data_IF_659798493472
#
_entry.id   IF_659798493472
#
_cell.length_a   1.000
_cell.length_b   1.000
_cell.length_c   1.000
_cell.angle_alpha   90.00
_cell.angle_beta   90.00
_cell.angle_gamma   90.00
#
_symmetry.space_group_name_H-M   'P 1'
#
loop_
_entity.id
_entity.type
_entity.pdbx_description
1 polymer ?
#
# COMPACT_ATOMS: atom_id res chain seq x y z
N UNK A 1 -2.18 -0.88 -34.53
CA UNK A 1 -1.69 -2.63 -34.42
C UNK A 1 -1.46 -2.42 -32.85
N UNK A 2 -2.85 -2.97 -32.30
CA UNK A 2 -3.21 -3.01 -30.90
C UNK A 2 -1.84 -4.32 -30.66
N UNK A 3 -1.23 -3.30 -29.38
CA UNK A 3 -0.28 -4.62 -28.99
C UNK A 3 -0.39 -6.10 -28.62
N UNK A 4 -0.77 -6.86 -28.62
CA UNK A 4 -0.80 -8.25 -27.67
C UNK A 4 0.01 -8.96 -26.94
N UNK A 5 -0.11 -9.56 -26.19
CA UNK A 5 0.55 -10.40 -25.57
C UNK A 5 0.59 -12.10 -25.70
N UNK A 6 1.77 -12.51 -26.06
CA UNK A 6 2.37 -14.00 -26.98
C UNK A 6 1.95 -15.15 -25.39
N UNK A 7 1.63 -16.43 -25.77
CA UNK A 7 1.57 -17.62 -25.11
C UNK A 7 2.79 -17.47 -24.28
N UNK A 8 4.17 -16.45 -24.52
CA UNK A 8 4.86 -16.97 -23.75
C UNK A 8 5.31 -16.04 -22.37
N UNK A 9 4.38 -15.27 -22.15
CA UNK A 9 3.64 -14.33 -21.26
C UNK A 9 4.02 -15.44 -19.73
N UNK A 10 4.76 -14.92 -18.75
CA UNK A 10 4.71 -15.13 -17.50
C UNK A 10 3.90 -15.29 -16.32
N UNK A 11 2.93 -14.26 -16.82
CA UNK A 11 2.08 -13.53 -15.97
C UNK A 11 2.44 -13.14 -14.43
N UNK A 12 3.71 -11.99 -15.14
CA UNK A 12 4.84 -11.27 -14.01
C UNK A 12 3.67 -10.29 -13.77
N UNK A 13 2.82 -9.93 -14.15
CA UNK A 13 1.74 -8.60 -13.98
C UNK A 13 2.59 -6.78 -13.95
N UNK A 14 3.73 -6.84 -14.34
CA UNK A 14 4.98 -5.89 -14.86
C UNK A 14 4.27 -4.84 -16.05
N UNK A 15 3.81 -5.19 -16.75
CA UNK A 15 3.08 -4.41 -17.98
C UNK A 15 1.46 -3.49 -17.99
N UNK A 16 1.22 -3.98 -16.68
CA UNK A 16 -0.31 -3.57 -16.43
C UNK A 16 -0.48 -2.49 -15.58
N UNK A 17 0.72 -1.65 -14.60
CA UNK A 17 0.63 -0.23 -14.14
C UNK A 17 1.47 0.39 -14.99
N UNK A 18 2.26 0.06 -16.21
CA UNK A 18 2.59 1.01 -17.30
C UNK A 18 1.89 1.21 -18.05
N UNK A 19 0.21 1.01 -18.18
CA UNK A 19 -0.31 1.24 -19.42
C UNK A 19 -1.16 2.79 -19.20
N UNK A 20 -1.14 3.81 -19.91
CA UNK A 20 -1.73 4.85 -19.97
C UNK A 20 -3.16 4.47 -19.86
N UNK A 21 -3.94 4.19 -20.56
CA UNK A 21 -5.16 3.53 -20.92
C UNK A 21 -5.69 2.66 -19.68
N UNK A 22 -4.69 1.72 -19.15
CA UNK A 22 -5.45 0.52 -18.44
C UNK A 22 -6.33 -0.48 -19.45
N UNK A 23 -5.38 -0.57 -20.64
CA UNK A 23 -5.96 -2.04 -21.91
C UNK A 23 -5.55 -3.36 -21.37
N UNK A 24 -4.53 -3.44 -20.12
CA UNK A 24 -4.13 -4.58 -19.99
C UNK A 24 -4.75 -5.43 -18.42
N UNK A 25 -5.27 -6.43 -18.71
CA UNK A 25 -5.89 -7.05 -17.85
C UNK A 25 -5.16 -8.87 -17.65
N UNK A 26 -5.81 -9.11 -16.52
CA UNK A 26 -5.07 -10.65 -16.19
C UNK A 26 -6.19 -11.69 -16.86
N UNK A 27 -5.73 -12.95 -17.18
CA UNK A 27 -6.22 -13.84 -17.55
C UNK A 27 -7.45 -14.44 -16.45
N UNK A 28 -9.07 -14.35 -17.11
CA UNK A 28 -9.68 -14.88 -16.34
C UNK A 28 -10.45 -13.36 -15.85
N UNK A 29 -10.31 -12.47 -15.77
CA UNK A 29 -10.35 -11.06 -15.72
C UNK A 29 -11.34 -9.92 -16.68
N UNK A 30 -12.56 -9.69 -16.16
CA UNK A 30 -13.27 -9.52 -16.99
C UNK A 30 -13.03 -8.01 -17.36
N UNK A 31 -12.89 -7.30 -18.31
CA UNK A 31 -12.50 -5.88 -18.90
C UNK A 31 -13.92 -5.05 -18.80
N UNK A 32 -13.64 -3.88 -18.53
CA UNK A 32 -14.77 -2.28 -18.72
C UNK A 32 -14.22 -1.78 -20.02
N UNK A 33 -15.42 -1.65 -20.86
CA UNK A 33 -15.02 -0.58 -21.73
C UNK A 33 -15.57 1.01 -21.23
N UNK A 34 -15.37 2.01 -22.05
CA UNK A 34 -15.78 3.31 -21.72
C UNK A 34 -16.53 3.77 -21.57
N UNK A 35 -17.69 2.51 -22.02
CA UNK A 35 -19.35 3.01 -21.48
C UNK A 35 -19.58 2.75 -20.56
N UNK A 36 -18.70 2.23 -19.60
CA UNK A 36 -18.81 1.01 -18.15
C UNK A 36 -18.99 -0.08 -18.24
N UNK A 37 -19.64 -0.68 -19.63
CA UNK A 37 -19.95 -2.37 -19.35
C UNK A 37 -18.95 -3.12 -19.50
N UNK A 38 -19.35 -4.11 -18.84
CA UNK A 38 -18.79 -5.40 -18.72
C UNK A 38 -18.44 -6.15 -19.58
N UNK A 39 -17.30 -6.89 -19.73
CA UNK A 39 -16.84 -7.43 -21.16
C UNK A 39 -16.23 -9.01 -20.53
N UNK A 40 -16.73 -10.38 -21.12
CA UNK A 40 -15.56 -10.89 -20.60
C UNK A 40 -13.99 -11.42 -21.07
N UNK A 41 -13.78 -12.02 -20.53
CA UNK A 41 -11.88 -11.78 -20.31
C UNK A 41 -11.78 -12.71 -22.08
N UNK A 42 -10.22 -11.90 -22.77
CA UNK A 42 -9.86 -12.31 -23.95
C UNK A 42 -9.42 -13.68 -23.82
N UNK A 43 -8.58 -13.79 -22.32
CA UNK A 43 -7.76 -14.95 -22.02
C UNK A 43 -7.75 -14.99 -21.01
N UNK A 44 -8.02 -16.55 -20.68
CA UNK A 44 -8.51 -17.29 -19.11
C UNK A 44 -6.98 -17.45 -18.54
N UNK A 45 -6.20 -17.98 -19.42
CA UNK A 45 -4.36 -18.04 -18.89
C UNK A 45 -3.31 -16.92 -18.70
N UNK A 46 -3.43 -16.43 -19.33
CA UNK A 46 -2.36 -15.13 -19.46
C UNK A 46 -3.14 -13.20 -20.01
N UNK A 47 -1.99 -12.50 -19.37
CA UNK A 47 -2.21 -10.97 -19.57
C UNK A 47 -2.99 -11.00 -20.98
N UNK A 48 -3.44 -10.32 -20.64
CA UNK A 48 -4.27 -9.77 -22.20
C UNK A 48 -4.55 -8.64 -22.28
N UNK A 49 -4.51 -7.88 -23.53
CA UNK A 49 -4.59 -6.12 -23.94
C UNK A 49 -5.75 -6.32 -24.81
N UNK A 50 -6.40 -5.50 -24.36
CA UNK A 50 -7.77 -5.06 -24.65
C UNK A 50 -7.07 -4.39 -26.41
N UNK A 51 -7.53 -5.05 -27.48
CA UNK A 51 -7.31 -3.54 -28.83
C UNK A 51 -7.65 -2.62 -28.86
N UNK A 52 -9.13 -2.38 -28.48
CA UNK A 52 -10.31 -0.68 -28.56
C UNK A 52 -9.40 -0.35 -27.45
N UNK A 53 -8.89 -0.32 -26.36
CA UNK A 53 -8.44 0.45 -25.09
C UNK A 53 -6.81 0.75 -25.76
N UNK A 54 -5.82 0.15 -26.25
CA UNK A 54 -4.69 -0.12 -26.86
C UNK A 54 -4.54 1.31 -28.05
N UNK A 55 -3.63 2.31 -27.58
CA UNK A 55 -2.59 3.25 -28.73
C UNK A 55 -0.98 3.17 -28.80
N UNK A 56 -0.79 1.91 -28.39
CA UNK A 56 0.39 1.69 -28.76
C UNK A 56 1.16 3.34 -28.06
N UNK A 57 0.92 3.30 -27.04
CA UNK A 57 1.23 4.83 -25.83
C UNK A 57 1.17 5.38 -27.00
N UNK A 58 0.78 6.00 -28.30
CA UNK A 58 0.77 6.75 -29.52
C UNK A 58 -0.14 8.14 -28.41
N UNK A 59 0.51 9.59 -28.36
CA UNK A 59 0.12 10.41 -27.44
C UNK A 59 0.72 10.63 -25.58
N UNK A 60 1.42 9.61 -25.82
CA UNK A 60 1.84 9.34 -24.31
C UNK A 60 3.40 9.01 -24.41
N UNK A 61 4.47 8.07 -25.02
CA UNK A 61 5.48 7.66 -24.92
C UNK A 61 6.01 7.59 -26.75
N UNK A 62 7.33 7.35 -26.31
CA UNK A 62 7.86 7.25 -27.75
C UNK A 62 8.02 5.51 -28.32
N UNK A 63 7.59 4.96 -27.69
CA UNK A 63 7.95 3.13 -27.82
C UNK A 63 6.36 2.99 -26.99
N UNK A 64 6.34 1.43 -27.00
CA UNK A 64 5.01 0.81 -26.33
C UNK A 64 5.66 0.30 -24.77
N UNK A 65 5.68 0.95 -23.71
CA UNK A 65 6.09 1.15 -22.34
C UNK A 65 5.69 0.01 -21.56
N UNK A 66 4.89 -1.34 -22.17
CA UNK A 66 4.71 -2.40 -21.69
C UNK A 66 5.67 -3.39 -22.59
N UNK A 67 5.97 -3.35 -23.47
CA UNK A 67 6.96 -4.31 -24.49
C UNK A 67 8.32 -3.67 -23.56
N UNK A 68 8.58 -2.31 -23.25
CA UNK A 68 9.87 -1.91 -22.38
C UNK A 68 9.87 -2.60 -20.85
N UNK A 69 9.25 -2.76 -20.46
CA UNK A 69 9.09 -3.24 -19.10
C UNK A 69 8.88 -5.55 -18.80
N UNK A 70 8.27 -6.02 -20.43
CA UNK A 70 8.23 -7.33 -20.23
C UNK A 70 9.65 -7.90 -20.47
N UNK A 71 9.55 -8.74 -19.47
CA UNK A 71 10.96 -9.67 -18.90
C UNK A 71 11.09 -10.96 -20.00
N UNK A 72 10.43 -11.34 -20.94
CA UNK A 72 10.13 -12.19 -21.87
C UNK A 72 10.20 -11.77 -23.16
N UNK A 73 9.97 -10.53 -23.60
CA UNK A 73 9.70 -9.68 -24.67
C UNK A 73 8.54 -10.26 -25.48
N UNK A 74 7.33 -11.00 -24.52
CA UNK A 74 6.21 -11.16 -25.05
C UNK A 74 4.98 -10.26 -25.57
N UNK A 75 5.30 -8.87 -25.28
CA UNK A 75 4.66 -7.78 -25.64
C UNK A 75 4.38 -7.27 -27.34
N UNK A 76 4.18 -7.81 -28.55
CA UNK A 76 4.56 -7.78 -29.75
C UNK A 76 3.08 -7.07 -30.07
N UNK A 77 3.64 -6.20 -31.30
CA UNK A 77 2.60 -5.39 -32.84
C UNK A 77 1.68 -6.61 -32.73
N UNK A 78 0.22 -6.71 -32.73
CA UNK A 78 -0.03 -7.46 -33.26
C UNK A 78 -0.32 -7.42 -34.72
N UNK A 79 0.00 -8.53 -35.68
CA UNK A 79 0.21 -8.44 -37.35
C UNK A 79 -0.93 -8.40 -37.36
N UNK A 80 -2.52 -8.71 -36.67
CA UNK A 80 -3.55 -9.15 -37.61
C UNK A 80 -4.19 -7.99 -37.18
N UNK A 81 -3.80 -6.64 -36.52
CA UNK A 81 -4.93 -5.40 -36.85
C UNK A 81 -3.81 -4.04 -36.62
N UNK A 82 -3.79 -4.24 -38.05
CA UNK A 82 -2.58 -2.97 -38.16
C UNK A 82 -3.11 -1.82 -37.97
N UNK A 83 -3.04 -0.58 -37.58
CA UNK A 83 -2.96 0.66 -37.64
C UNK A 83 -2.43 1.55 -37.36
N UNK A 84 -2.78 2.67 -38.20
CA UNK A 84 -1.73 3.91 -38.47
C UNK A 84 -1.59 5.06 -36.94
N UNK A 85 -0.84 6.04 -37.06
CA UNK A 85 -0.61 6.95 -36.63
C UNK A 85 -1.73 7.74 -35.50
N UNK A 86 -2.44 8.31 -36.45
CA UNK A 86 -3.40 9.13 -36.84
C UNK A 86 -4.92 8.44 -36.28
N UNK A 87 -5.19 7.12 -36.13
CA UNK A 87 -6.02 6.32 -35.81
C UNK A 87 -5.57 6.56 -34.08
N UNK A 88 -4.67 6.08 -33.68
CA UNK A 88 -4.24 5.53 -32.78
C UNK A 88 -3.93 6.58 -31.94
N UNK A 89 -3.80 7.70 -32.15
CA UNK A 89 -3.75 9.42 -31.42
C UNK A 89 -5.14 9.84 -31.64
N UNK A 90 -6.06 9.87 -32.26
CA UNK A 90 -7.54 9.98 -32.29
C UNK A 90 -8.07 9.01 -31.03
N UNK A 91 -7.23 7.60 -31.29
CA UNK A 91 -8.03 6.86 -30.18
C UNK A 91 -7.90 7.52 -28.64
N UNK A 92 -6.74 7.86 -28.47
CA UNK A 92 -5.75 8.44 -27.23
C UNK A 92 -6.98 9.47 -26.89
N UNK A 93 -6.87 10.76 -27.84
CA UNK A 93 -7.70 11.81 -27.31
C UNK A 93 -9.32 11.43 -26.85
N UNK A 94 -10.25 10.45 -27.34
CA UNK A 94 -11.33 9.93 -27.47
C UNK A 94 -11.30 9.25 -25.35
N UNK A 95 -9.98 8.43 -25.18
CA UNK A 95 -9.95 7.90 -24.19
C UNK A 95 -9.84 8.76 -22.69
N UNK A 96 -9.06 10.07 -23.17
CA UNK A 96 -8.69 11.10 -22.29
C UNK A 96 -9.29 12.16 -22.36
N UNK A 97 -10.24 12.43 -22.59
CA UNK A 97 -10.68 13.96 -23.00
C UNK A 97 -10.62 15.05 -21.83
N UNK A 98 -10.13 14.61 -21.38
CA UNK A 98 -9.55 15.78 -20.04
C UNK A 98 -8.05 16.41 -20.09
N UNK A 99 -7.65 14.89 -21.30
CA UNK A 99 -5.89 15.58 -21.66
C UNK A 99 -6.07 16.08 -23.25
N UNK A 100 -4.71 17.76 -23.31
CA UNK A 100 -4.56 18.17 -24.37
C UNK A 100 -3.49 17.25 -25.12
N UNK A 101 -3.69 16.44 -26.01
CA UNK A 101 -2.91 15.84 -26.61
C UNK A 101 -2.71 16.45 -27.78
N UNK A 102 -1.56 16.63 -28.06
CA UNK A 102 -1.21 17.73 -29.51
C UNK A 102 -0.89 16.37 -30.27
N UNK A 103 -0.56 17.29 -31.84
CA UNK A 103 -0.63 16.47 -32.64
C UNK A 103 1.27 16.10 -33.09
N UNK A 104 1.73 16.79 -32.76
CA UNK A 104 3.22 16.37 -32.62
C UNK A 104 3.79 15.73 -30.89
N UNK A 105 2.20 14.91 -30.32
CA UNK A 105 2.92 13.87 -29.30
C UNK A 105 4.16 12.89 -29.62
N UNK A 106 4.68 12.12 -28.68
CA UNK A 106 5.22 11.25 -29.01
C UNK A 106 4.56 10.23 -29.46
N UNK A 107 5.34 9.14 -30.30
CA UNK A 107 4.99 8.28 -30.89
C UNK A 107 6.53 7.19 -31.64
N UNK A 108 5.63 5.75 -31.20
CA UNK A 108 7.05 4.80 -31.60
C UNK A 108 7.20 4.73 -33.29
N UNK A 109 6.02 5.85 -34.18
CA UNK A 109 6.39 6.12 -35.70
C UNK A 109 7.23 7.04 -35.83
N UNK A 110 7.92 7.81 -34.61
CA UNK A 110 8.52 8.87 -34.99
C UNK A 110 9.85 8.73 -34.73
N UNK A 111 10.79 7.95 -34.95
CA UNK A 111 12.06 7.75 -34.41
C UNK A 111 12.81 8.28 -36.03
N UNK A 112 13.54 9.58 -35.38
CA UNK A 112 14.79 10.13 -36.71
C UNK A 112 15.48 8.96 -37.08
N UNK A 113 15.36 8.51 -38.43
CA UNK A 113 16.78 8.05 -39.44
C UNK A 113 16.19 6.31 -39.38
N UNK A 114 15.06 6.26 -40.08
CA UNK A 114 14.71 4.85 -40.86
C UNK A 114 15.66 4.37 -41.97
N UNK A 115 16.76 4.01 -41.72
CA UNK A 115 17.86 2.48 -42.48
C UNK A 115 17.40 1.44 -41.92
N UNK A 116 16.38 0.56 -42.10
CA UNK A 116 16.56 -0.44 -41.80
C UNK A 116 17.38 -1.50 -42.27
N UNK A 117 17.97 -2.68 -40.89
CA UNK A 117 18.90 -3.41 -41.26
C UNK A 117 17.68 -4.89 -40.97
N UNK A 118 17.99 -5.77 -41.78
CA UNK A 118 17.83 -7.15 -42.17
C UNK A 118 17.73 -7.97 -41.02
N UNK A 119 16.45 -8.56 -41.06
CA UNK A 119 16.30 -10.49 -40.17
C UNK A 119 17.77 -10.84 -39.90
N UNK A 120 18.73 -10.76 -38.63
CA UNK A 120 19.30 -11.66 -38.04
C UNK A 120 18.77 -12.95 -37.29
N UNK A 121 18.45 -14.30 -37.43
CA UNK A 121 17.86 -15.11 -36.37
C UNK A 121 19.30 -15.62 -35.90
N UNK A 122 18.94 -15.86 -34.77
CA UNK A 122 19.61 -17.18 -33.89
C UNK A 122 18.78 -18.45 -33.92
N UNK A 123 19.05 -19.13 -34.84
CA UNK A 123 18.04 -20.60 -35.02
C UNK A 123 18.40 -21.63 -33.96
N UNK A 124 17.03 -22.21 -33.32
CA UNK A 124 17.03 -23.31 -32.84
C UNK A 124 15.52 -24.35 -33.77
N UNK A 125 15.79 -24.24 -34.67
CA UNK A 125 14.80 -25.65 -35.56
C UNK A 125 14.59 -26.59 -35.43
N UNK A 126 13.11 -26.77 -35.07
CA UNK A 126 13.17 -28.14 -35.18
C UNK A 126 11.71 -28.02 -35.37
N UNK A 127 11.20 -28.71 -36.43
CA UNK A 127 10.46 -28.65 -37.35
C UNK A 127 9.07 -29.64 -36.71
N UNK A 128 7.71 -29.02 -36.65
CA UNK A 128 6.59 -29.76 -37.66
C UNK A 128 5.25 -29.26 -37.83
N UNK A 129 4.75 -29.56 -38.70
CA UNK A 129 3.38 -29.68 -39.11
C UNK A 129 2.42 -28.43 -39.07
N UNK A 130 1.59 -27.84 -40.07
CA UNK A 130 0.55 -27.65 -40.49
C UNK A 130 -1.01 -28.34 -39.68
N UNK A 131 -1.95 -26.97 -39.12
CA UNK A 131 -2.69 -27.58 -38.08
C UNK A 131 -4.01 -28.98 -38.49
N UNK A 132 -4.78 -29.61 -38.05
CA UNK A 132 -6.02 -30.17 -38.53
C UNK A 132 -7.27 -29.46 -37.61
N UNK A 133 -7.74 -29.42 -38.35
CA UNK A 133 -9.32 -28.28 -38.02
C UNK A 133 -9.77 -28.75 -36.76
N UNK A 134 -10.83 -28.71 -36.01
CA UNK A 134 -11.46 -28.93 -34.93
C UNK A 134 -13.20 -29.42 -35.81
N UNK A 135 -13.75 -30.33 -34.87
CA UNK A 135 -15.51 -31.03 -35.80
C UNK A 135 -15.80 -30.28 -34.69
N UNK A 136 -17.92 -29.65 -35.37
CA UNK A 136 -18.28 -29.04 -34.42
C UNK A 136 -18.98 -29.48 -33.10
N UNK A 137 -19.56 -28.77 -32.53
CA UNK A 137 -19.89 -29.28 -31.59
C UNK A 137 -21.69 -29.62 -31.59
N UNK A 138 -21.91 -30.47 -30.40
CA UNK A 138 -23.08 -31.77 -30.51
C UNK A 138 -23.95 -31.13 -28.97
N UNK A 139 -25.13 -31.11 -28.88
CA UNK A 139 -26.18 -30.08 -27.96
C UNK A 139 -26.52 -30.61 -26.89
N UNK A 140 -27.53 -29.71 -26.14
CA UNK A 140 -27.85 -29.50 -24.60
C UNK A 140 -28.61 -30.63 -24.56
N UNK A 141 -28.86 -31.30 -23.74
CA UNK A 141 -29.60 -32.10 -22.90
C UNK A 141 -30.26 -31.98 -21.50
N UNK A 142 -31.03 -31.94 -21.45
CA UNK A 142 -32.14 -31.33 -20.44
C UNK A 142 -32.28 -32.13 -19.23
N UNK A 143 -32.45 -31.24 -17.82
CA UNK A 143 -32.53 -31.68 -16.40
C UNK A 143 -33.47 -32.95 -16.04
N UNK A 144 -33.09 -33.87 -14.86
CA UNK A 144 -34.06 -34.43 -14.34
C UNK A 144 -34.32 -34.14 -13.25
N UNK A 145 -35.12 -34.39 -13.06
CA UNK A 145 -36.59 -34.25 -12.37
C UNK A 145 -36.23 -34.71 -10.51
N UNK A 146 -36.60 -33.91 -9.58
CA UNK A 146 -36.46 -34.07 -8.31
C UNK A 146 -36.77 -35.58 -7.60
N UNK A 147 -36.04 -35.83 -6.88
CA UNK A 147 -35.89 -37.31 -5.84
C UNK A 147 -36.36 -36.98 -4.50
N UNK A 148 -37.16 -37.77 -4.37
CA UNK A 148 -38.46 -37.59 -3.30
C UNK A 148 -37.42 -37.54 -1.34
N UNK A 149 -37.89 -36.63 -0.30
CA UNK A 149 -36.86 -36.30 0.83
C UNK A 149 -37.45 -37.56 1.79
N UNK A 150 -36.06 -38.17 1.91
CA UNK A 150 -36.05 -39.12 2.76
C UNK A 150 -36.06 -38.40 4.39
N UNK A 151 -36.77 -39.64 5.07
CA UNK A 151 -36.91 -38.90 6.50
C UNK A 151 -35.79 -38.68 7.41
N UNK A 152 -36.13 -38.23 8.53
CA UNK A 152 -34.74 -37.40 9.51
C UNK A 152 -34.81 -38.87 10.45
N UNK A 153 -33.19 -38.98 11.02
CA UNK A 153 -32.84 -39.92 11.55
C UNK A 153 -32.56 -39.45 13.00
N UNK A 154 -33.09 -40.80 13.97
CA UNK A 154 -33.33 -40.68 15.39
C UNK A 154 -32.24 -39.98 15.96
N UNK A 155 -31.98 -39.34 17.56
CA UNK A 155 -30.84 -38.69 17.84
C UNK A 155 -29.61 -39.37 18.63
N UNK A 156 -28.80 -39.55 17.94
CA UNK A 156 -27.47 -40.34 18.30
C UNK A 156 -26.78 -39.76 19.68
N UNK A 157 -26.39 -40.48 20.43
CA UNK A 157 -26.02 -40.20 21.68
C UNK A 157 -24.38 -39.34 21.33
N UNK A 158 -24.36 -37.95 22.37
CA UNK A 158 -23.57 -37.10 22.28
C UNK A 158 -22.14 -37.49 22.25
N UNK A 159 -21.47 -38.10 21.29
CA UNK A 159 -19.97 -37.85 21.80
C UNK A 159 -19.41 -37.20 22.29
N UNK A 160 -18.61 -37.77 23.39
CA UNK A 160 -17.52 -35.93 23.75
C UNK A 160 -16.79 -35.66 22.67
N UNK A 161 -16.82 -34.34 22.15
CA UNK A 161 -16.21 -33.53 21.17
C UNK A 161 -15.17 -33.95 22.47
N UNK A 162 -13.51 -34.43 21.59
CA UNK A 162 -12.32 -34.38 22.26
C UNK A 162 -11.80 -32.75 21.38
N UNK A 163 -11.52 -32.07 23.02
CA UNK A 163 -11.26 -30.58 22.49
C UNK A 163 -9.86 -30.62 21.69
N UNK A 164 -9.64 -29.74 20.66
CA UNK A 164 -8.30 -29.74 19.84
C UNK A 164 -7.47 -29.86 21.11
N UNK A 165 -6.35 -30.58 20.56
CA UNK A 165 -4.95 -30.41 21.74
C UNK A 165 -4.00 -29.18 20.88
N UNK A 166 -3.62 -28.58 21.83
CA UNK A 166 -3.08 -26.85 21.00
C UNK A 166 -1.99 -27.85 20.55
N UNK A 167 -1.33 -27.46 19.72
CA UNK A 167 -0.25 -28.00 19.22
C UNK A 167 0.96 -27.73 19.79
N UNK A 168 1.83 -28.49 19.86
CA UNK A 168 3.23 -28.07 20.92
C UNK A 168 3.89 -26.95 20.83
N UNK A 169 3.70 -26.07 21.80
CA UNK A 169 4.80 -25.02 21.91
C UNK A 169 6.02 -25.25 20.90
N UNK A 170 6.25 -24.31 19.94
CA UNK A 170 7.66 -24.31 18.66
C UNK A 170 8.55 -23.94 19.64
N UNK A 171 9.52 -25.32 19.39
CA UNK A 171 10.80 -25.20 20.50
C UNK A 171 11.90 -23.86 19.43
N UNK A 172 11.82 -22.69 20.13
CA UNK A 172 12.49 -21.37 20.33
C UNK A 172 13.67 -21.66 19.72
N UNK A 173 14.00 -21.51 17.97
CA UNK A 173 15.37 -21.53 17.46
C UNK A 173 16.25 -20.58 18.21
N UNK A 174 17.50 -20.99 18.66
CA UNK A 174 18.40 -20.06 18.84
C UNK A 174 18.53 -18.85 18.22
N UNK A 175 18.62 -17.83 18.66
CA UNK A 175 18.95 -16.69 17.86
C UNK A 175 20.76 -16.45 17.48
N UNK A 176 20.02 -16.23 16.09
CA UNK A 176 21.43 -15.52 15.02
C UNK A 176 22.03 -14.77 15.71
N UNK A 177 23.94 -14.86 15.77
CA UNK A 177 24.83 -13.85 15.92
C UNK A 177 25.27 -13.36 14.80
N UNK A 178 25.57 -12.15 14.73
CA UNK A 178 25.75 -11.29 13.62
C UNK A 178 27.02 -10.03 13.97
N UNK A 179 27.63 -10.04 13.01
CA UNK A 179 28.84 -8.99 13.17
C UNK A 179 28.61 -7.57 13.65
N UNK A 180 29.27 -6.90 14.36
CA UNK A 180 28.44 -5.85 14.69
C UNK A 180 27.43 -5.69 16.00
N UNK A 181 27.10 -6.79 16.06
CA UNK A 181 26.28 -6.95 17.51
C UNK A 181 26.84 -6.67 18.74
N UNK A 182 26.16 -5.82 19.67
CA UNK A 182 26.58 -5.71 20.80
C UNK A 182 26.54 -6.69 21.85
N UNK A 183 26.93 -6.82 22.67
CA UNK A 183 27.20 -7.84 23.89
C UNK A 183 26.00 -8.03 24.88
N UNK A 184 25.55 -6.69 24.85
CA UNK A 184 24.36 -6.40 25.83
C UNK A 184 23.08 -6.95 25.33
N UNK A 185 22.31 -7.60 26.01
CA UNK A 185 20.96 -7.90 26.28
C UNK A 185 20.07 -7.48 25.81
N UNK A 186 18.99 -7.95 24.98
CA UNK A 186 17.99 -6.86 23.92
C UNK A 186 17.58 -6.06 25.64
N UNK A 187 16.77 -6.38 26.39
CA UNK A 187 15.58 -5.98 27.25
C UNK A 187 17.03 -5.41 28.19
N UNK A 188 17.85 -5.24 28.61
CA UNK A 188 18.73 -4.33 29.09
C UNK A 188 18.88 -3.01 28.36
N UNK A 189 18.82 -3.33 27.29
CA UNK A 189 19.73 -1.97 26.22
C UNK A 189 18.31 -1.20 26.19
N UNK A 190 17.26 -1.55 26.15
CA UNK A 190 15.63 -1.00 26.31
C UNK A 190 15.79 -0.53 27.39
N UNK A 191 15.81 -1.07 28.79
CA UNK A 191 15.99 -0.34 29.94
C UNK A 191 16.88 0.74 30.33
N UNK A 192 18.08 0.69 29.42
CA UNK A 192 19.06 2.01 29.43
C UNK A 192 18.80 3.33 28.81
N UNK A 193 18.14 2.85 27.81
CA UNK A 193 17.11 3.44 27.15
C UNK A 193 16.29 4.40 27.38
N UNK A 194 15.47 3.54 27.96
CA UNK A 194 14.30 4.05 28.81
C UNK A 194 13.47 4.33 28.09
N UNK A 195 12.02 5.03 28.52
CA UNK A 195 11.17 5.71 27.66
C UNK A 195 11.35 6.64 26.67
N UNK A 196 11.11 6.57 25.42
CA UNK A 196 11.40 7.43 24.90
C UNK A 196 11.70 8.91 25.24
N UNK A 197 12.55 9.14 25.52
CA UNK A 197 13.27 10.78 25.99
C UNK A 197 13.65 11.34 25.24
N UNK A 198 13.48 12.63 24.85
CA UNK A 198 14.62 13.43 24.31
C UNK A 198 15.27 13.97 24.73
N UNK A 199 16.37 13.54 24.57
CA UNK A 199 17.66 14.28 25.44
C UNK A 199 18.03 15.99 25.56
N UNK A 200 17.33 16.65 26.05
CA UNK A 200 17.20 18.16 25.79
C UNK A 200 18.74 18.43 26.48
N UNK A 201 19.69 18.41 25.34
CA UNK A 201 21.13 19.02 25.20
C UNK A 201 20.78 21.15 24.68
N UNK A 202 20.54 21.58 25.83
CA UNK A 202 20.30 23.09 25.86
C UNK A 202 18.86 23.49 26.50
N UNK A 203 18.43 24.19 27.32
CA UNK A 203 17.18 24.78 27.59
C UNK A 203 16.59 25.69 26.78
N UNK A 204 16.90 25.95 25.60
CA UNK A 204 16.48 26.55 24.29
C UNK A 204 15.22 25.58 23.58
N UNK A 205 14.82 24.27 24.08
CA UNK A 205 14.11 23.82 23.02
C UNK A 205 12.76 22.88 23.71
N UNK A 206 12.93 23.33 25.04
CA UNK A 206 11.09 23.31 25.55
C UNK A 206 10.12 23.91 25.32
N UNK A 207 10.25 25.62 25.17
CA UNK A 207 9.11 26.43 24.56
C UNK A 207 8.35 26.18 23.46
N UNK A 208 8.77 25.61 22.54
CA UNK A 208 8.32 25.22 21.32
C UNK A 208 7.46 24.10 21.35
N UNK A 209 7.98 23.29 21.96
CA UNK A 209 7.33 21.93 22.61
C UNK A 209 6.06 21.93 22.93
N UNK A 210 5.99 23.03 24.39
CA UNK A 210 4.62 23.47 25.07
C UNK A 210 4.28 23.98 24.43
N UNK A 211 4.67 24.88 23.40
CA UNK A 211 3.44 25.15 22.41
C UNK A 211 2.73 24.51 21.24
N UNK A 212 3.69 23.33 21.22
CA UNK A 212 3.19 22.38 20.01
C UNK A 212 1.92 21.96 20.91
N UNK A 213 2.12 21.28 21.95
CA UNK A 213 1.26 20.42 23.01
C UNK A 213 0.14 21.00 23.21
N UNK A 214 -0.09 22.63 23.43
CA UNK A 214 -1.49 23.66 23.62
C UNK A 214 -1.78 24.11 22.62
N UNK A 215 -1.07 23.92 21.16
CA UNK A 215 -1.46 24.14 20.23
C UNK A 215 -2.03 23.19 19.18
N UNK A 216 -1.99 22.13 19.33
CA UNK A 216 -2.25 20.20 19.00
C UNK A 216 -3.84 20.47 18.79
N UNK A 217 -4.78 21.13 19.53
CA UNK A 217 -6.28 21.52 19.22
C UNK A 217 -6.25 21.94 17.63
N UNK A 218 -5.36 22.77 17.32
CA UNK A 218 -5.47 23.67 16.09
C UNK A 218 -4.75 22.21 14.72
N UNK A 219 -3.42 21.91 15.49
CA UNK A 219 -2.93 20.83 13.97
C UNK A 219 -4.11 19.97 13.94
N UNK A 220 -4.78 19.51 14.98
CA UNK A 220 -5.69 18.09 14.66
C UNK A 220 -6.71 18.55 13.56
N UNK A 221 -6.53 19.99 13.26
CA UNK A 221 -7.56 20.35 11.93
C UNK A 221 -7.33 19.51 10.80
N UNK A 222 -5.61 19.70 10.77
CA UNK A 222 -4.71 19.36 9.49
C UNK A 222 -5.32 17.89 9.06
N UNK A 223 -4.50 17.11 7.48
CA UNK A 223 -4.96 16.23 6.88
C UNK A 223 -4.10 15.02 7.72
N UNK A 224 -4.64 13.72 7.60
CA UNK A 224 -4.24 12.59 8.27
C UNK A 224 -2.51 12.97 7.82
N UNK A 225 -1.88 13.01 6.24
CA UNK A 225 -0.68 12.87 5.75
C UNK A 225 -0.17 13.93 7.06
N UNK A 226 -0.28 15.43 6.79
CA UNK A 226 0.23 16.48 7.59
C UNK A 226 0.34 15.86 8.86
N UNK A 227 -0.43 15.52 9.41
CA UNK A 227 -0.44 14.77 10.89
C UNK A 227 0.85 13.76 11.31
N UNK A 228 0.56 13.05 10.34
CA UNK A 228 1.64 11.95 10.83
C UNK A 228 3.23 12.32 10.24
N UNK A 229 2.97 13.62 9.33
CA UNK A 229 4.78 14.49 9.00
C UNK A 229 5.12 15.24 10.65
N UNK A 230 3.85 15.50 11.21
CA UNK A 230 4.65 16.73 12.30
C UNK A 230 4.65 15.08 13.08
N UNK A 231 4.09 13.91 13.82
CA UNK A 231 4.18 13.08 14.72
C UNK A 231 5.60 12.54 14.30
N UNK A 232 6.07 12.74 12.66
CA UNK A 232 7.21 12.12 12.72
C UNK A 232 8.18 13.15 12.83
N UNK A 233 8.22 14.20 13.06
CA UNK A 233 8.89 15.04 12.85
C UNK A 233 9.57 15.15 14.42
N UNK A 234 8.18 15.41 15.45
CA UNK A 234 7.91 15.69 16.84
C UNK A 234 8.78 13.97 17.64
N UNK A 235 8.21 13.37 17.33
CA UNK A 235 8.54 11.47 18.04
C UNK A 235 8.28 11.77 19.20
N UNK A 236 7.61 12.43 19.65
CA UNK A 236 7.32 12.16 21.72
C UNK A 236 5.83 11.98 21.23
N UNK A 237 5.09 11.14 22.06
CA UNK A 237 3.55 11.71 21.76
C UNK A 237 2.91 12.45 23.21
N UNK A 238 3.93 12.84 23.88
CA UNK A 238 3.58 14.01 25.25
C UNK A 238 3.07 15.31 24.53
N UNK A 239 4.21 15.49 23.12
CA UNK A 239 3.92 16.53 22.79
C UNK A 239 2.91 17.05 21.70
N UNK A 240 2.97 15.62 21.04
CA UNK A 240 1.90 15.65 19.78
C UNK A 240 1.66 13.86 19.40
N UNK A 241 0.27 14.12 19.13
CA UNK A 241 -0.35 12.82 18.88
C UNK A 241 -1.60 12.68 18.11
N UNK A 242 -1.57 12.53 16.90
CA UNK A 242 -2.42 12.37 15.92
C UNK A 242 -4.08 12.35 16.76
N UNK A 243 -4.39 11.51 17.24
CA UNK A 243 -5.23 11.05 17.59
C UNK A 243 -5.62 11.99 18.50
N UNK A 244 -5.15 12.16 19.35
CA UNK A 244 -5.35 13.03 20.58
C UNK A 244 -5.63 14.75 19.89
N UNK A 245 -5.06 15.01 19.05
CA UNK A 245 -4.81 16.40 18.35
C UNK A 245 -6.30 16.63 17.44
N UNK A 246 -6.76 15.42 16.96
CA UNK A 246 -7.84 15.41 16.32
C UNK A 246 -9.08 15.53 17.31
N UNK A 247 -9.43 15.01 18.31
CA UNK A 247 -10.07 14.54 19.45
C UNK A 247 -10.53 16.34 19.83
N UNK A 248 -9.08 16.61 20.28
CA UNK A 248 -9.09 18.21 20.49
C UNK A 248 -9.63 19.26 19.97
N UNK A 249 -9.20 18.93 18.62
CA UNK A 249 -10.21 19.82 17.67
C UNK A 249 -11.52 19.70 17.45
N UNK A 250 -11.99 18.36 17.68
CA UNK A 250 -12.88 18.32 17.34
C UNK A 250 -14.24 18.66 19.00
N UNK A 251 -13.50 18.96 20.17
CA UNK A 251 -13.93 19.57 21.21
C UNK A 251 -14.02 20.97 20.83
N UNK A 252 -12.77 21.72 19.91
CA UNK A 252 -12.60 23.16 19.62
C UNK A 252 -13.17 23.52 18.92
N UNK A 253 -14.06 22.73 18.03
CA UNK A 253 -14.97 22.96 16.46
C UNK A 253 -16.37 22.56 17.30
N UNK A 254 -16.85 22.45 18.23
CA UNK A 254 -18.11 22.69 19.21
C UNK A 254 -17.79 24.57 19.82
N UNK A 255 -16.87 24.90 20.22
CA UNK A 255 -16.58 26.31 19.96
C UNK A 255 -16.22 27.47 19.27
N UNK A 256 -15.45 27.05 18.09
CA UNK A 256 -15.17 27.77 17.13
C UNK A 256 -16.49 28.04 16.35
N UNK A 257 -17.29 27.04 15.36
CA UNK A 257 -18.06 26.96 14.47
C UNK A 257 -19.41 27.77 14.86
N UNK A 258 -19.88 27.44 16.15
CA UNK A 258 -20.83 28.70 16.88
C UNK A 258 -20.19 30.17 17.25
N UNK A 259 -19.19 30.70 17.52
CA UNK A 259 -18.62 32.01 17.62
C UNK A 259 -18.20 32.64 16.07
N UNK A 260 -18.00 31.32 14.88
CA UNK A 260 -17.91 32.20 13.77
C UNK A 260 -19.31 32.17 12.85
N UNK A 261 -20.10 31.14 13.48
CA UNK A 261 -21.55 31.84 12.89
C UNK A 261 -22.40 32.99 13.35
N UNK A 262 -21.34 33.39 14.70
CA UNK A 262 -22.73 34.22 15.38
C UNK A 262 -21.60 35.67 14.54
N UNK A 263 -20.49 35.77 14.65
CA UNK A 263 -19.46 36.48 14.31
C UNK A 263 -20.23 37.04 12.51
N UNK A 264 -19.92 35.83 11.91
CA UNK A 264 -20.91 35.70 10.60
C UNK A 264 -22.10 36.88 10.83
N UNK A 265 -22.88 36.39 11.68
CA UNK A 265 -24.33 37.18 11.95
C UNK A 265 -24.04 38.80 11.70
N UNK A 266 -23.57 38.78 12.96
CA UNK A 266 -23.38 40.04 13.11
C UNK A 266 -22.80 41.25 12.23
N UNK A 267 -21.93 40.67 11.65
CA UNK A 267 -20.71 41.16 10.56
C UNK A 267 -22.37 41.84 8.96
N UNK A 268 -23.26 40.36 9.03
CA UNK A 268 -23.55 40.51 7.91
C UNK A 268 -24.95 41.04 8.13
N UNK A 269 -25.61 41.55 9.44
CA UNK A 269 -27.08 41.68 9.42
C UNK A 269 -26.91 42.72 10.84
N UNK A 270 -25.48 43.32 11.28
CA UNK A 270 -25.66 44.38 12.28
C UNK A 270 -26.52 44.21 13.67
N UNK A 271 -26.52 42.84 14.43
CA UNK A 271 -26.87 42.34 15.07
C UNK A 271 -26.30 42.23 16.15
N UNK A 272 -26.62 42.94 17.59
CA UNK A 272 -26.06 42.69 18.61
C UNK A 272 -26.43 41.30 19.29
N UNK A 273 -25.15 41.24 20.44
CA UNK A 273 -24.66 40.11 20.85
C UNK A 273 -25.92 39.50 22.11
N UNK A 274 -26.66 40.80 22.70
CA UNK A 274 -27.82 40.64 23.36
C UNK A 274 -29.36 40.42 23.25
N UNK A 275 -29.38 40.71 21.84
CA UNK A 275 -30.84 40.28 21.26
C UNK A 275 -30.65 38.77 21.25
N UNK A 276 -32.02 38.04 21.01
CA UNK A 276 -32.53 36.68 21.20
C UNK A 276 -32.29 36.05 19.57
N UNK A 277 -31.57 36.66 18.68
CA UNK A 277 -31.16 36.12 16.96
C UNK A 277 -30.25 35.50 17.42
N UNK A 278 -29.20 35.41 18.12
CA UNK A 278 -27.65 34.74 18.04
C UNK A 278 -28.23 32.96 18.77
N UNK A 279 -29.18 32.88 19.40
CA UNK A 279 -29.49 31.26 19.22
C UNK A 279 -29.27 30.33 18.56
N UNK A 280 -30.11 30.52 17.66
CA UNK A 280 -30.06 30.04 16.09
C UNK A 280 -28.90 29.92 15.34
N UNK A 281 -28.05 30.65 15.36
CA UNK A 281 -26.61 30.82 15.15
C UNK A 281 -25.81 29.85 16.03
N UNK A 282 -25.74 30.15 17.31
CA UNK A 282 -25.12 28.88 17.86
C UNK A 282 -25.63 27.82 17.64
N UNK A 283 -26.82 27.31 17.44
CA UNK A 283 -27.48 26.10 17.39
C UNK A 283 -26.86 25.45 15.66
N UNK A 284 -26.97 26.34 14.97
CA UNK A 284 -25.90 26.03 13.45
C UNK A 284 -24.88 25.66 13.92
N UNK A 285 -24.13 26.58 14.43
CA UNK A 285 -22.97 26.11 14.62
C UNK A 285 -22.37 25.32 15.33
N UNK A 286 -22.98 24.61 16.16
CA UNK A 286 -23.26 23.22 16.66
C UNK A 286 -23.68 22.02 15.82
N UNK A 287 -25.18 21.96 15.16
CA UNK A 287 -24.72 21.38 14.29
C UNK A 287 -23.95 21.22 12.80
N UNK A 288 -23.08 21.96 12.68
CA UNK A 288 -21.77 22.32 11.72
C UNK A 288 -20.83 21.55 12.37
N UNK A 289 -20.79 21.87 13.48
CA UNK A 289 -19.55 20.85 14.73
C UNK A 289 -19.73 19.51 14.38
N UNK A 290 -21.16 19.11 15.13
CA UNK A 290 -21.43 17.71 15.48
C UNK A 290 -21.94 17.13 13.81
N UNK A 291 -22.07 17.73 12.63
CA UNK A 291 -22.40 17.16 11.23
C UNK A 291 -20.45 16.91 11.09
N UNK A 292 -19.73 18.10 10.99
CA UNK A 292 -18.07 17.50 10.58
C UNK A 292 -17.58 16.19 11.39
N UNK A 293 -18.12 16.14 12.81
CA UNK A 293 -17.43 15.03 13.54
C UNK A 293 -17.74 14.16 13.56
N UNK A 294 -19.18 13.61 12.81
CA UNK A 294 -19.70 12.19 12.16
C UNK A 294 -18.91 12.50 11.27
N UNK A 295 -18.83 13.02 10.02
CA UNK A 295 -18.48 12.85 8.97
C UNK A 295 -16.67 12.23 9.13
N UNK A 296 -16.19 12.74 9.89
CA UNK A 296 -14.39 12.63 10.24
C UNK A 296 -14.21 10.89 11.08
N UNK A 297 -15.27 10.93 11.70
CA UNK A 297 -15.13 9.68 12.37
C UNK A 297 -16.18 8.36 11.94
N UNK A 298 -16.42 8.56 10.81
CA UNK A 298 -17.53 7.93 10.11
C UNK A 298 -17.16 6.41 10.12
N UNK A 299 -15.69 6.16 10.30
CA UNK A 299 -15.03 4.74 9.89
C UNK A 299 -15.40 4.51 10.84
N UNK A 300 -14.91 5.18 12.04
CA UNK A 300 -14.98 4.20 13.56
C UNK A 300 -16.45 4.10 13.95
N UNK A 301 -17.30 5.07 13.39
CA UNK A 301 -18.65 5.62 14.02
C UNK A 301 -19.82 4.18 12.98
N UNK A 302 -19.54 4.32 11.92
CA UNK A 302 -20.61 3.30 11.42
C UNK A 302 -19.64 1.91 10.94
N UNK A 303 -18.65 1.62 10.95
CA UNK A 303 -18.06 1.09 10.68
C UNK A 303 -17.60 0.52 11.75
N UNK A 304 -17.55 0.15 13.23
CA UNK A 304 -16.85 -0.09 14.37
C UNK A 304 -15.27 -0.24 14.04
N UNK A 305 -15.01 0.39 13.02
CA UNK A 305 -13.17 0.57 13.05
C UNK A 305 -12.45 1.20 14.22
N UNK A 306 -11.91 0.64 14.70
CA UNK A 306 -11.01 0.82 15.97
C UNK A 306 -9.99 1.84 15.82
N UNK A 307 -10.08 3.24 16.86
CA UNK A 307 -9.69 4.53 16.30
C UNK A 307 -7.87 4.89 16.40
N UNK A 308 -7.82 3.92 16.67
CA UNK A 308 -6.30 3.13 16.26
C UNK A 308 -5.86 2.99 14.77
N UNK A 309 -6.66 2.03 14.40
CA UNK A 309 -6.39 1.48 12.58
C UNK A 309 -6.86 2.63 11.68
N UNK A 310 -7.67 3.50 12.34
CA UNK A 310 -8.10 4.14 11.23
C UNK A 310 -7.72 5.97 10.95
N UNK A 311 -7.48 6.49 10.18
CA UNK A 311 -6.12 8.01 9.68
C UNK A 311 -7.81 8.88 9.81
N UNK A 312 -7.72 9.47 10.96
CA UNK A 312 -8.70 10.52 11.08
C UNK A 312 -8.81 11.84 10.29
N UNK A 313 -9.47 12.09 9.73
CA UNK A 313 -9.57 13.25 8.33
C UNK A 313 -9.43 14.63 9.49
N UNK A 314 -8.96 15.12 8.42
CA UNK A 314 -9.10 16.71 8.79
C UNK A 314 -10.20 17.36 8.39
N UNK A 315 -10.52 18.95 9.48
CA UNK A 315 -11.37 19.75 9.56
C UNK A 315 -11.67 20.35 8.24
N UNK A 316 -12.91 20.83 7.78
CA UNK A 316 -12.72 21.97 6.54
C UNK A 316 -12.18 23.07 6.73
N UNK A 317 -11.85 23.51 7.23
CA UNK A 317 -10.87 24.68 7.36
C UNK A 317 -8.87 24.30 7.68
N UNK A 318 -8.96 22.94 7.50
CA UNK A 318 -7.40 21.92 7.47
C UNK A 318 -6.64 22.61 6.61
N UNK A 319 -7.19 22.85 4.96
CA UNK A 319 -6.16 23.36 4.03
C UNK A 319 -5.57 24.74 4.59
N UNK A 320 -6.78 25.50 5.25
CA UNK A 320 -5.75 27.14 5.18
C UNK A 320 -4.95 27.07 6.71
N UNK A 321 -4.86 25.72 7.24
CA UNK A 321 -3.85 25.80 8.87
C UNK A 321 -2.47 24.66 7.77
N UNK A 322 -2.69 24.65 6.80
CA UNK A 322 -1.55 23.58 6.11
C UNK A 322 -0.20 24.68 6.23
N UNK A 323 -0.02 25.61 5.95
CA UNK A 323 1.40 26.38 5.98
C UNK A 323 1.78 26.58 7.45
N UNK A 324 1.05 26.16 8.81
CA UNK A 324 1.76 26.28 9.81
C UNK A 324 2.01 24.56 10.39
N UNK A 325 1.60 23.98 9.65
CA UNK A 325 2.04 22.60 9.82
C UNK A 325 3.49 22.22 9.09
N UNK A 326 3.55 23.00 7.79
CA UNK A 326 4.37 23.07 6.84
C UNK A 326 5.83 23.73 8.03
N UNK A 327 5.43 24.66 8.61
CA UNK A 327 5.99 25.42 9.77
C UNK A 327 6.68 25.00 10.53
N UNK A 328 5.94 23.55 11.40
CA UNK A 328 6.01 22.74 12.47
C UNK A 328 7.36 22.01 12.07
N UNK A 329 6.87 21.38 10.64
CA UNK A 329 8.03 20.46 10.33
C UNK A 329 9.07 21.12 10.10
N UNK A 330 9.32 21.74 9.16
CA UNK A 330 10.66 22.54 8.73
C UNK A 330 11.46 22.99 10.18
N UNK A 331 10.51 23.28 11.44
CA UNK A 331 10.65 24.06 12.72
C UNK A 331 12.07 22.67 13.47
N UNK A 332 11.66 21.65 13.30
CA UNK A 332 11.42 20.12 14.33
C UNK A 332 12.74 19.09 12.89
N UNK A 333 12.38 20.03 12.15
CA UNK A 333 13.20 18.39 11.09
C UNK A 333 12.06 17.17 10.57
N UNK A 334 12.41 16.02 9.66
CA UNK A 334 11.97 15.05 9.68
C UNK A 334 12.95 14.13 10.61
N UNK A 335 12.19 13.23 11.43
CA UNK A 335 13.23 12.79 12.07
C UNK A 335 12.37 11.18 11.69
N UNK A 336 13.51 9.84 11.80
CA UNK A 336 12.84 8.65 11.23
C UNK A 336 12.26 8.91 9.79
N UNK A 337 11.98 7.36 9.69
CA UNK A 337 11.77 6.99 8.11
C UNK A 337 10.15 5.90 8.34
N UNK A 338 9.24 6.02 7.74
CA UNK A 338 8.43 5.23 7.91
C UNK A 338 8.38 4.70 6.28
N UNK A 339 7.52 3.42 6.42
CA UNK A 339 7.20 2.99 4.88
C UNK A 339 5.31 2.56 5.05
N UNK A 340 4.84 3.47 4.02
CA UNK A 340 3.58 2.96 4.58
C UNK A 340 3.00 2.57 3.28
N UNK A 341 2.38 2.08 3.43
CA UNK A 341 1.38 1.22 1.99
C UNK A 341 0.16 2.05 1.87
N UNK A 342 -0.12 2.61 0.52
CA UNK A 342 -0.81 3.49 -0.26
C UNK A 342 -2.25 2.70 0.07
N UNK A 343 -3.77 3.54 0.93
CA UNK A 343 -4.48 3.31 0.80
C UNK A 343 -5.36 3.55 -0.67
N UNK A 344 -5.56 2.00 -1.79
CA UNK A 344 -6.47 2.44 -2.66
C UNK A 344 -7.78 2.79 -2.46
N UNK A 345 -8.27 4.40 -2.24
CA UNK A 345 -9.57 4.34 -2.20
C UNK A 345 -10.72 3.97 -1.95
N UNK A 346 -11.76 4.31 -1.92
CA UNK A 346 -13.07 3.83 -1.60
C UNK A 346 -13.40 2.53 -2.00
N UNK A 347 -13.32 1.93 -3.31
CA UNK A 347 -13.66 0.99 -3.80
C UNK A 347 -13.20 0.02 -3.72
N UNK A 348 -11.69 -0.40 -2.94
CA UNK A 348 -11.05 -1.32 -2.37
C UNK A 348 -11.07 -1.79 -1.23
N UNK A 349 -11.88 -3.03 -1.34
CA UNK A 349 -12.52 -3.63 0.40
C UNK A 349 -11.12 -3.73 1.35
N UNK A 350 -11.54 -3.83 2.18
CA UNK A 350 -10.25 -4.54 3.41
C UNK A 350 -9.59 -5.55 2.86
N UNK A 351 -9.98 -6.42 2.20
CA UNK A 351 -9.35 -8.05 2.15
C UNK A 351 -8.40 -7.44 0.73
N UNK A 352 -8.40 -6.42 -0.28
CA UNK A 352 -7.84 -6.36 -1.46
C UNK A 352 -6.26 -4.85 -0.03
N UNK A 353 -6.76 -4.18 1.01
CA UNK A 353 -5.26 -3.74 1.27
C UNK A 353 -4.50 -5.06 2.49
N UNK A 354 -5.45 -5.53 3.14
CA UNK A 354 -4.74 -6.78 3.77
C UNK A 354 -3.76 -7.35 2.79
N UNK A 355 -4.23 -7.61 1.65
CA UNK A 355 -3.26 -8.47 0.65
C UNK A 355 -2.08 -7.92 -0.29
N UNK A 356 -2.19 -5.89 -0.37
CA UNK A 356 -1.48 -5.08 -0.50
C UNK A 356 -0.42 -5.31 0.67
N UNK A 357 -0.86 -4.82 1.75
CA UNK A 357 -0.10 -4.85 3.01
C UNK A 357 0.55 -6.18 3.07
N UNK A 358 0.27 -7.37 2.91
CA UNK A 358 1.10 -8.78 3.13
C UNK A 358 2.03 -8.56 1.77
N UNK A 359 1.41 -8.38 0.65
CA UNK A 359 2.66 -8.26 -0.63
C UNK A 359 3.81 -7.09 -0.33
N UNK A 360 3.27 -5.83 0.61
CA UNK A 360 4.71 -5.57 0.79
C UNK A 360 5.49 -6.20 1.64
N UNK A 361 5.14 -7.10 2.49
CA UNK A 361 5.75 -7.51 3.83
C UNK A 361 6.37 -8.21 3.11
N UNK A 362 6.24 -9.25 1.90
CA UNK A 362 7.00 -10.35 1.29
C UNK A 362 8.33 -9.50 0.58
N UNK A 363 8.11 -8.54 -0.05
CA UNK A 363 9.29 -7.43 -0.21
C UNK A 363 10.01 -6.89 0.61
N UNK A 364 10.21 -6.76 1.63
CA UNK A 364 10.51 -6.36 2.94
C UNK A 364 10.40 -4.47 3.08
N UNK A 365 9.15 -4.57 1.99
CA UNK A 365 9.11 -3.07 2.01
C UNK A 365 8.39 -2.44 3.72
N UNK A 366 7.67 -3.29 4.21
CA UNK A 366 7.39 -2.56 5.57
C UNK A 366 8.22 -2.66 6.72
N UNK A 367 8.61 -1.26 6.82
CA UNK A 367 9.57 -1.08 8.01
C UNK A 367 9.35 0.74 9.33
N UNK A 368 9.47 0.68 10.27
CA UNK A 368 9.47 1.83 10.62
C UNK A 368 10.63 2.13 11.37
N UNK A 369 11.61 3.08 11.10
CA UNK A 369 13.12 3.59 11.87
C UNK A 369 12.31 5.00 12.59
N UNK A 370 12.18 4.63 14.26
CA UNK A 370 12.15 5.42 14.83
C UNK A 370 13.70 6.08 15.47
N UNK A 371 13.92 7.39 14.92
CA UNK A 371 15.17 8.28 14.95
C UNK A 371 14.82 8.89 16.78
N UNK A 372 15.57 8.46 18.16
CA UNK A 372 15.42 9.40 18.74
C UNK A 372 17.05 9.64 19.15
N UNK A 373 17.50 10.59 20.20
CA UNK A 373 18.07 11.29 20.39
C UNK A 373 19.79 10.46 20.54
N UNK A 374 19.54 9.24 21.72
CA UNK A 374 20.01 8.07 21.55
C UNK A 374 20.40 7.23 20.89
N UNK A 375 19.65 6.57 20.19
CA UNK A 375 19.51 5.63 19.44
C UNK A 375 18.61 5.57 18.24
N UNK A 376 19.18 4.71 16.95
CA UNK A 376 17.58 4.19 15.90
C UNK A 376 17.07 3.38 16.45
N UNK A 377 15.42 3.24 16.56
CA UNK A 377 14.93 1.96 16.67
C UNK A 377 14.38 1.36 15.44
N UNK A 378 14.53 0.58 14.85
CA UNK A 378 14.27 -0.38 13.32
C UNK A 378 13.73 -1.31 14.02
N UNK A 379 12.33 -1.49 13.39
CA UNK A 379 11.21 -2.51 13.16
C UNK A 379 10.70 -2.83 11.68
N UNK A 380 11.09 -3.68 11.63
CA UNK A 380 10.74 -4.69 10.29
C UNK A 380 9.89 -5.54 10.44
N UNK A 381 8.69 -5.39 9.75
CA UNK A 381 7.38 -7.00 9.87
C UNK A 381 7.73 -7.71 8.88
N UNK A 382 8.02 -8.74 8.93
CA UNK A 382 8.09 -9.79 8.20
C UNK A 382 6.89 -10.79 7.70
N UNK A 383 6.50 -11.30 6.64
CA UNK A 383 5.34 -12.03 6.04
C UNK A 383 4.47 -12.78 7.06
N UNK A 384 3.26 -12.76 7.21
CA UNK A 384 2.54 -13.04 8.55
C UNK A 384 1.86 -14.26 7.24
N UNK A 385 0.82 -14.55 6.26
CA UNK A 385 0.59 -15.39 5.52
C UNK A 385 0.89 -15.46 4.41
N UNK A 386 0.45 -16.78 4.07
CA UNK A 386 0.94 -17.60 2.27
C UNK A 386 0.02 -16.44 1.49
N UNK A 387 0.28 -16.15 0.46
CA UNK A 387 -0.21 -15.86 -1.03
C UNK A 387 -0.86 -17.17 -1.27
N UNK A 388 -2.10 -16.55 -1.71
CA UNK A 388 -3.07 -17.86 -2.58
C UNK A 388 -3.04 -18.67 -3.43
N UNK A 389 -2.69 -19.99 -4.07
CA UNK A 389 -1.83 -20.30 -4.97
C UNK A 389 -2.21 -21.92 -4.82
N UNK A 390 -3.45 -22.51 -5.99
CA UNK A 390 -3.32 -23.78 -6.30
C UNK A 390 -2.75 -24.67 -5.72
N UNK A 391 -0.77 -24.03 -6.08
CA UNK A 391 0.07 -24.95 -5.81
C UNK A 391 0.26 -25.47 -4.21
N UNK A 392 -0.25 -24.37 -3.77
CA UNK A 392 -0.37 -24.06 -1.88
C UNK A 392 -1.33 -24.82 -1.39
N UNK A 393 -2.43 -25.10 -2.05
CA UNK A 393 -3.42 -26.14 -1.72
C UNK A 393 -3.21 -27.57 -2.00
N UNK A 394 -2.45 -27.70 -3.04
CA UNK A 394 -2.36 -28.94 -3.79
C UNK A 394 -1.09 -30.03 -2.89
N UNK A 395 -0.15 -28.93 -2.86
CA UNK A 395 0.91 -28.65 -1.59
C UNK A 395 0.20 -29.12 -0.04
N UNK A 396 -0.68 -29.13 0.27
CA UNK A 396 -1.65 -29.02 1.77
C UNK A 396 -0.79 -28.08 2.49
N UNK A 397 -0.43 -27.02 1.70
CA UNK A 397 0.73 -26.23 3.14
C UNK A 397 -0.34 -25.54 3.99
N UNK A 398 -0.25 -25.04 5.21
CA UNK A 398 -1.10 -24.01 5.95
C UNK A 398 -1.00 -22.55 5.57
N UNK A 399 -1.86 -21.74 5.69
CA UNK A 399 -2.27 -20.39 5.11
C UNK A 399 -1.35 -19.59 6.31
N UNK A 400 -0.60 -19.87 6.99
CA UNK A 400 0.65 -18.82 7.80
C UNK A 400 1.80 -19.10 7.43
N UNK A 401 2.63 -18.17 7.09
CA UNK A 401 3.54 -17.98 6.27
C UNK A 401 4.82 -18.88 7.39
N UNK A 402 6.06 -20.07 7.41
CA UNK A 402 6.77 -20.33 8.30
C UNK A 402 8.05 -18.86 8.33
N UNK A 403 8.63 -19.26 9.22
CA UNK A 403 9.73 -18.28 9.63
C UNK A 403 10.68 -18.22 8.74
N UNK A 404 11.23 -17.25 8.24
CA UNK A 404 12.40 -16.16 7.46
C UNK A 404 13.54 -16.96 8.16
N UNK A 405 14.76 -17.04 7.68
CA UNK A 405 16.20 -16.83 7.65
C UNK A 405 16.36 -15.81 7.57
N UNK A 406 17.30 -14.68 8.53
CA UNK A 406 17.37 -13.14 8.27
C UNK A 406 18.89 -13.29 8.67
N UNK A 407 19.59 -11.89 8.11
CA UNK A 407 21.13 -11.85 7.85
C UNK A 407 20.78 -10.26 8.53
N UNK A 408 21.97 -9.26 9.34
CA UNK A 408 22.04 -8.80 9.28
C UNK A 408 23.47 -8.12 9.56
N UNK A 409 23.37 -6.83 8.47
CA UNK A 409 24.58 -6.41 8.23
C UNK A 409 24.64 -4.51 8.50
N UNK A 410 25.72 -3.65 9.39
CA UNK A 410 25.83 -2.20 9.14
C UNK A 410 26.47 -2.13 8.19
N UNK A 411 26.95 -1.57 6.98
CA UNK A 411 27.55 -1.33 6.28
C UNK A 411 27.68 0.65 5.82
N UNK A 412 28.77 1.03 5.84
CA UNK A 412 28.86 2.60 5.53
C UNK A 412 27.63 3.60 5.72
N UNK A 413 27.22 3.54 7.16
CA UNK A 413 25.62 4.31 7.70
C UNK A 413 24.72 3.67 7.46
N UNK A 414 24.21 2.44 6.46
CA UNK A 414 23.36 1.73 6.05
C UNK A 414 23.14 0.55 7.16
N UNK A 415 21.32 0.20 7.55
CA UNK A 415 21.73 -0.88 7.79
C UNK A 415 20.64 -1.87 6.89
N UNK A 416 21.33 -3.27 6.79
CA UNK A 416 20.94 -4.08 6.20
C UNK A 416 19.79 -5.06 6.74
N UNK A 417 18.69 -5.64 6.32
CA UNK A 417 18.20 -6.32 6.44
C UNK A 417 17.56 -7.33 5.45
N UNK A 418 18.49 -8.37 5.46
CA UNK A 418 18.18 -9.51 4.45
C UNK A 418 17.37 -10.76 4.77
N UNK A 419 15.91 -11.26 4.35
CA UNK A 419 14.98 -12.10 4.69
C UNK A 419 15.07 -13.29 3.62
N UNK A 420 15.21 -14.51 3.82
CA UNK A 420 15.07 -15.47 3.18
C UNK A 420 14.15 -16.72 3.00
N UNK A 421 13.49 -17.10 2.93
CA UNK A 421 12.57 -18.23 2.97
C UNK A 421 13.64 -19.53 2.77
N UNK A 422 12.86 -20.49 3.96
CA UNK A 422 13.94 -21.40 4.07
C UNK A 422 13.11 -22.76 3.73
N UNK A 423 11.92 -23.47 3.68
CA UNK A 423 10.86 -23.83 3.82
C UNK A 423 11.06 -24.75 1.99
N UNK A 424 11.59 -25.87 1.93
CA UNK A 424 11.71 -25.77 0.50
C UNK A 424 10.19 -26.32 -0.01
N UNK A 425 9.44 -26.67 0.47
CA UNK A 425 7.75 -26.35 -0.19
C UNK A 425 7.57 -24.92 -0.14
N UNK A 426 7.66 -24.07 0.55
CA UNK A 426 7.41 -22.89 0.53
C UNK A 426 7.44 -22.23 -0.63
N UNK A 427 8.95 -22.64 -0.59
CA UNK A 427 10.01 -22.03 -1.64
C UNK A 427 9.78 -22.74 -3.61
N UNK A 428 8.73 -23.34 -3.75
CA UNK A 428 8.41 -23.45 -4.99
C UNK A 428 7.10 -22.88 -5.40
N UNK A 429 6.57 -21.99 -3.97
CA UNK A 429 5.43 -21.45 -4.34
C UNK A 429 6.36 -20.01 -5.05
N UNK A 430 7.91 -19.48 -4.79
CA UNK A 430 7.91 -18.74 -5.47
C UNK A 430 8.23 -17.69 -6.86
N UNK A 431 7.99 -19.29 -7.27
CA UNK A 431 8.08 -19.52 -9.10
C UNK A 431 6.69 -19.39 -9.60
N UNK A 432 5.49 -19.78 -8.53
CA UNK A 432 4.35 -19.79 -9.27
C UNK A 432 3.34 -18.56 -8.59
N UNK A 433 3.29 -18.11 -7.46
CA UNK A 433 2.50 -17.47 -6.46
C UNK A 433 3.15 -15.80 -7.02
N UNK A 434 1.90 -14.95 -7.26
CA UNK A 434 2.26 -13.97 -7.64
C UNK A 434 2.88 -12.65 -6.37
N UNK A 435 3.50 -11.92 -6.72
CA UNK A 435 4.22 -11.26 -5.91
C UNK A 435 4.99 -11.85 -4.43
N UNK A 436 5.79 -12.85 -4.92
CA UNK A 436 6.32 -13.82 -4.13
C UNK A 436 7.55 -13.95 -3.93
N UNK A 437 8.79 -13.09 -3.54
CA UNK A 437 9.79 -13.42 -3.57
C UNK A 437 10.41 -14.55 -2.72
N UNK A 438 11.45 -15.02 -3.03
CA UNK A 438 12.26 -16.33 -2.29
C UNK A 438 13.19 -15.43 -1.44
N UNK A 439 13.84 -14.12 -1.32
CA UNK A 439 14.45 -13.28 -0.54
C UNK A 439 14.25 -11.93 -0.45
N UNK A 440 14.21 -11.02 0.28
CA UNK A 440 14.28 -9.81 0.65
C UNK A 440 15.49 -8.80 0.97
N UNK A 441 15.26 -7.59 0.64
CA UNK A 441 16.60 -6.55 1.72
C UNK A 441 16.10 -5.66 1.76
N UNK A 442 16.10 -5.53 2.87
CA UNK A 442 15.59 -3.73 3.47
C UNK A 442 16.72 -2.97 4.18
N UNK A 443 16.88 -1.64 2.88
CA UNK A 443 18.38 -0.81 3.10
C UNK A 443 17.73 0.61 3.99
N UNK A 444 18.59 0.52 5.90
CA UNK A 444 18.07 2.06 5.84
C UNK A 444 19.33 2.81 6.20
N UNK A 445 19.01 3.71 5.21
CA UNK A 445 19.96 4.57 5.35
C UNK A 445 20.12 5.24 6.83
N UNK A 446 21.35 5.54 7.73
CA UNK A 446 21.11 6.06 9.40
C UNK A 446 22.20 7.24 8.79
N UNK A 447 22.04 8.57 9.87
CA UNK A 447 22.16 9.57 9.63
C UNK A 447 22.70 9.80 10.09
N UNK A 448 23.49 9.47 11.42
CA UNK A 448 24.49 9.47 12.50
C UNK A 448 25.45 8.02 12.63
N UNK A 449 26.79 8.20 12.62
CA UNK A 449 27.12 6.69 13.23
C UNK A 449 26.69 6.28 14.10
N UNK A 450 26.80 4.31 14.41
CA UNK A 450 26.00 3.90 15.45
C UNK A 450 27.09 2.89 16.42
N UNK A 451 27.49 2.98 17.61
CA UNK A 451 28.07 2.11 17.73
C UNK A 451 28.21 0.43 17.71
N UNK A 452 27.14 0.28 17.26
CA UNK A 452 26.85 -1.51 16.84
C UNK A 452 25.00 -1.89 17.13
N UNK A 453 24.30 -2.69 16.78
CA UNK A 453 23.32 -2.90 17.04
C UNK A 453 22.77 -3.83 18.14
N UNK A 454 21.79 -3.72 18.16
CA UNK A 454 21.30 -5.37 19.16
C UNK A 454 19.70 -5.85 18.76
N UNK A 455 19.41 -7.07 18.30
CA UNK A 455 18.38 -7.05 17.78
C UNK A 455 17.04 -8.37 18.49
N UNK A 456 15.92 -8.33 18.60
CA UNK A 456 15.33 -9.45 18.93
C UNK A 456 13.78 -9.71 17.88
N UNK A 457 13.76 -10.64 17.43
CA UNK A 457 13.05 -11.58 16.65
C UNK A 457 11.89 -12.50 17.23
N UNK A 458 10.57 -11.50 17.30
CA UNK A 458 9.28 -12.33 17.83
C UNK A 458 7.72 -12.12 16.62
N UNK A 459 6.86 -13.06 16.99
CA UNK A 459 5.95 -12.64 15.99
C UNK A 459 6.15 -12.14 14.38
N UNK A 460 6.61 -12.67 13.82
CA UNK A 460 7.03 -12.19 12.52
C UNK A 460 7.90 -10.39 12.69
N UNK A 461 8.15 -10.12 13.88
CA UNK A 461 8.62 -9.05 13.64
C UNK A 461 10.25 -8.46 14.54
N UNK A 462 10.68 -8.05 13.55
CA UNK A 462 12.09 -7.85 13.71
C UNK A 462 12.52 -6.75 14.69
N UNK A 463 12.73 -6.24 15.25
CA UNK A 463 13.32 -5.41 16.23
C UNK A 463 14.74 -4.81 16.45
N UNK A 464 15.08 -4.05 15.93
CA UNK A 464 16.64 -3.70 16.44
C UNK A 464 17.33 -2.16 16.83
N UNK A 465 18.13 -2.00 18.35
CA UNK A 465 17.96 -1.07 18.32
C UNK A 465 19.38 -1.35 18.10
N UNK A 466 19.61 0.20 17.33
CA UNK A 466 21.23 0.94 17.24
C UNK A 466 21.28 1.84 18.00
N UNK A 467 22.21 2.15 19.03
CA UNK A 467 23.03 2.94 19.93
C UNK A 467 23.33 3.98 18.93
N UNK A 468 23.40 5.73 18.75
CA UNK A 468 24.37 6.21 18.35
C UNK A 468 25.32 6.35 18.73
N UNK A 469 26.73 6.73 18.22
CA UNK A 469 27.81 6.94 18.32
C UNK A 469 27.81 8.55 18.80
N UNK A 470 28.35 8.59 19.81
CA UNK A 470 28.23 10.11 20.28
C UNK A 470 28.85 10.79 19.88
N UNK A 471 28.70 12.32 19.30
CA UNK A 471 29.49 12.53 18.42
C UNK A 471 30.65 13.52 19.76
N UNK A 472 32.01 13.08 19.38
CA UNK A 472 32.82 13.58 20.58
C UNK A 472 33.55 14.78 20.07
#
# INVERSE_FOLDING_TARGET
>A
MATMITSECINCGACEPECPNTAIYQGGVEWQAQDGATHPALSDDIFYIVPEKCTECVGFHDHEACAAVCPVDCCVPNPDIPETHDVLLDRARVLHPELTIADDAPSRFKKEGAVAPAAQGNGHDAAAARPATPPPAAPKAAAPAAAPRAAAPAPSVRGRVEKPVAPPPRVARPAPTFAGELSVEYDQLVADLGAPRRRLHSSLSLPPLWLLAAGQGFLGALSPAMKQRIDASVSDRRFFDPQLATAANIFLNLVLYPVACVAVAMAARHVSLFTPVPQHWIVLGLGIASGEAAWRLRESFFHAAPLAEVPLRGALYGPLLWPLGRLVVTAFGARGATSTVGFDGFYAGRDHYDEKLERERRYGSIYRLEERDDAYILRVEFPRVLPPSSLADELGLPPEMPDYDYELALRDGTFEVHGRVTDPRVRKLTAVAPAFPSEFTTRVALRQPVKGFRHRYRDKMLEVILPKATAA
#
